data_IF_850841976361
#
_entry.id   IF_850841976361
#
_cell.length_a   1.000
_cell.length_b   1.000
_cell.length_c   1.000
_cell.angle_alpha   90.00
_cell.angle_beta   90.00
_cell.angle_gamma   90.00
#
_symmetry.space_group_name_H-M   'P 1'
#
loop_
_entity.id
_entity.type
_entity.pdbx_description
1 polymer ?
#
# COMPACT_ATOMS: atom_id res chain seq x y z
N UNK A 1 -50.50 -5.00 17.77
CA UNK A 1 -50.42 -3.47 17.32
C UNK A 1 -48.99 -3.62 16.68
N UNK A 2 -49.03 -2.95 15.60
CA UNK A 2 -47.67 -2.99 15.20
C UNK A 2 -46.64 -1.94 15.25
N UNK A 3 -45.73 -2.25 16.05
CA UNK A 3 -45.00 -0.93 16.27
C UNK A 3 -44.26 -0.04 15.13
N UNK A 4 -44.86 1.24 15.01
CA UNK A 4 -43.88 2.03 13.81
C UNK A 4 -42.47 2.12 14.45
N UNK A 5 -41.67 1.58 13.54
CA UNK A 5 -40.16 1.47 14.27
C UNK A 5 -39.65 3.45 13.63
N UNK A 6 -39.68 4.10 14.64
CA UNK A 6 -39.21 5.40 13.81
C UNK A 6 -37.92 5.18 13.81
N UNK A 7 -36.91 5.75 12.72
CA UNK A 7 -35.56 5.85 12.86
C UNK A 7 -34.88 5.05 11.96
N UNK A 8 -35.16 4.22 10.86
CA UNK A 8 -34.90 3.48 10.19
C UNK A 8 -34.17 4.82 8.99
N UNK A 9 -34.79 5.55 8.37
CA UNK A 9 -34.33 6.44 7.50
C UNK A 9 -33.20 6.92 8.05
N UNK A 10 -32.92 7.16 9.40
CA UNK A 10 -32.43 7.91 10.11
C UNK A 10 -30.60 7.27 10.09
N UNK A 11 -30.69 5.85 10.33
CA UNK A 11 -30.18 4.83 10.87
C UNK A 11 -29.42 4.90 8.51
N UNK A 12 -30.18 4.52 8.28
CA UNK A 12 -29.63 4.55 6.76
C UNK A 12 -29.06 5.57 6.43
N UNK A 13 -29.76 7.04 6.41
CA UNK A 13 -28.71 7.66 6.22
C UNK A 13 -27.08 8.48 7.01
N UNK A 14 -27.20 8.12 8.19
CA UNK A 14 -26.04 7.97 9.11
C UNK A 14 -24.62 6.78 8.90
N UNK A 15 -25.24 5.28 7.90
CA UNK A 15 -24.72 4.68 7.31
C UNK A 15 -24.18 4.71 6.48
N UNK A 16 -25.21 5.38 5.57
CA UNK A 16 -24.15 5.78 4.18
C UNK A 16 -23.51 7.05 4.15
N UNK A 17 -23.52 8.01 5.14
CA UNK A 17 -22.53 9.00 5.13
C UNK A 17 -21.61 8.39 6.06
N UNK A 18 -21.63 7.49 6.73
CA UNK A 18 -20.14 6.45 7.55
C UNK A 18 -19.72 5.80 6.11
N UNK A 19 -20.01 5.16 5.26
CA UNK A 19 -19.91 4.71 4.32
C UNK A 19 -19.15 5.43 3.38
N UNK A 20 -19.56 6.48 3.01
CA UNK A 20 -18.92 7.18 2.06
C UNK A 20 -17.50 8.30 2.87
N UNK A 21 -17.50 8.00 4.11
CA UNK A 21 -16.33 9.12 5.06
C UNK A 21 -15.17 7.50 5.11
N UNK A 22 -15.63 6.30 4.84
CA UNK A 22 -14.89 5.26 5.17
C UNK A 22 -14.00 5.11 3.86
N UNK A 23 -14.76 5.31 2.90
CA UNK A 23 -14.43 5.03 1.64
C UNK A 23 -13.76 6.07 0.54
N UNK A 24 -14.27 7.60 1.47
CA UNK A 24 -13.64 8.59 0.84
C UNK A 24 -12.36 9.08 1.21
N UNK A 25 -12.42 9.04 2.66
CA UNK A 25 -10.77 9.52 3.31
C UNK A 25 -9.80 8.74 3.97
N UNK A 26 -10.54 7.86 5.13
CA UNK A 26 -9.94 6.86 5.66
C UNK A 26 -9.01 5.77 5.40
N UNK A 27 -9.92 5.17 4.24
CA UNK A 27 -9.74 3.87 3.46
C UNK A 27 -8.15 4.01 2.41
N UNK A 28 -8.52 5.68 1.89
CA UNK A 28 -7.54 6.42 0.88
C UNK A 28 -5.90 6.48 2.04
N UNK A 29 -6.33 7.11 2.91
CA UNK A 29 -4.72 7.63 3.51
C UNK A 29 -4.10 6.28 4.25
N UNK A 30 -4.96 5.76 4.66
CA UNK A 30 -4.66 4.15 5.18
C UNK A 30 -3.85 3.32 4.11
N UNK A 31 -4.19 3.44 3.21
CA UNK A 31 -3.41 2.59 2.17
C UNK A 31 -2.68 3.54 1.60
N UNK A 32 -2.36 4.65 1.66
CA UNK A 32 -1.41 5.31 1.49
C UNK A 32 -0.25 5.16 2.16
N UNK A 33 -0.45 5.22 3.34
CA UNK A 33 0.56 5.14 4.30
C UNK A 33 1.16 3.68 4.17
N UNK A 34 0.18 2.76 3.77
CA UNK A 34 0.75 1.25 3.87
C UNK A 34 2.03 0.93 2.48
N UNK A 35 1.03 1.71 1.68
CA UNK A 35 2.42 2.05 1.00
C UNK A 35 3.34 2.56 0.38
N UNK A 36 3.75 3.99 1.21
CA UNK A 36 4.97 4.75 1.72
C UNK A 36 5.20 3.39 2.54
N UNK A 37 5.35 2.62 3.32
CA UNK A 37 5.57 1.70 4.80
C UNK A 37 6.24 0.85 3.77
N UNK A 38 5.77 0.40 2.84
CA UNK A 38 5.92 -1.12 1.86
C UNK A 38 7.12 -0.52 0.90
N UNK A 39 7.29 0.69 0.24
CA UNK A 39 7.99 1.29 -0.72
C UNK A 39 9.29 1.87 0.19
N UNK A 40 9.60 1.94 1.28
CA UNK A 40 10.18 2.77 1.98
C UNK A 40 11.02 1.70 1.96
N UNK A 41 10.83 0.62 2.86
CA UNK A 41 11.70 -0.89 3.51
C UNK A 41 12.10 -1.37 1.70
N UNK A 42 11.28 -1.50 0.88
CA UNK A 42 11.69 -2.27 -0.26
C UNK A 42 12.90 -0.92 -1.40
N UNK A 43 12.79 0.01 -0.78
CA UNK A 43 13.81 1.24 -1.46
C UNK A 43 14.83 0.67 -0.20
N UNK A 44 15.10 0.12 0.72
CA UNK A 44 16.08 -0.48 1.59
C UNK A 44 17.00 -1.49 0.78
N UNK A 45 16.13 -2.49 0.62
CA UNK A 45 16.71 -3.60 -0.53
C UNK A 45 16.49 -3.23 -1.76
N UNK A 46 16.38 -2.34 -2.46
CA UNK A 46 16.56 -2.08 -3.70
C UNK A 46 18.16 -1.68 -4.14
N UNK A 47 19.17 -2.36 -5.18
CA UNK A 47 20.33 -2.23 -5.28
C UNK A 47 20.15 -0.80 -5.62
N UNK A 48 21.58 -0.50 -5.18
CA UNK A 48 22.15 1.19 -6.14
C UNK A 48 23.43 0.67 -6.91
N UNK A 49 23.77 1.33 -8.23
CA UNK A 49 24.68 1.54 -8.69
C UNK A 49 24.81 2.72 -8.93
N UNK A 50 23.85 3.20 -9.97
CA UNK A 50 23.38 4.90 -10.43
C UNK A 50 22.61 5.52 -9.50
N UNK A 51 22.05 5.11 -8.84
CA UNK A 51 20.47 5.23 -8.54
C UNK A 51 19.16 5.49 -9.17
N UNK A 52 19.55 5.02 -10.70
CA UNK A 52 18.31 5.28 -11.20
C UNK A 52 17.34 3.80 -10.89
N UNK A 53 17.31 2.85 -10.49
CA UNK A 53 16.64 1.72 -10.20
C UNK A 53 15.88 2.48 -8.69
N UNK A 54 16.09 2.90 -8.20
CA UNK A 54 16.30 3.50 -6.96
C UNK A 54 15.03 4.76 -6.97
N UNK A 55 15.87 5.63 -7.59
CA UNK A 55 14.47 6.87 -8.24
C UNK A 55 13.15 6.77 -9.32
N UNK A 56 13.44 5.39 -9.56
CA UNK A 56 12.14 5.05 -10.51
C UNK A 56 11.09 4.66 -9.76
N UNK A 57 11.39 4.60 -8.94
CA UNK A 57 10.41 3.80 -7.83
C UNK A 57 8.77 4.69 -7.72
N UNK A 58 8.03 3.94 -8.16
CA UNK A 58 6.55 5.05 -8.11
C UNK A 58 5.29 4.09 -7.48
N UNK A 59 4.21 4.91 -7.13
CA UNK A 59 2.99 4.28 -6.15
C UNK A 59 2.29 4.92 -7.21
N UNK A 60 1.00 3.94 -7.37
CA UNK A 60 -0.35 4.75 -7.95
C UNK A 60 -1.47 3.98 -6.56
N UNK A 61 -2.30 5.07 -6.61
CA UNK A 61 -3.50 4.73 -6.03
C UNK A 61 -4.65 4.69 -7.14
N UNK A 62 -5.33 4.00 -7.03
CA UNK A 62 -6.84 3.28 -8.14
C UNK A 62 -8.07 3.53 -7.57
N UNK A 63 -9.17 4.02 -7.48
CA UNK A 63 -10.25 3.57 -6.78
C UNK A 63 -11.07 3.26 -8.05
N UNK A 64 -11.96 2.01 -7.69
CA UNK A 64 -13.01 1.65 -8.81
C UNK A 64 -13.70 1.13 -8.22
N UNK A 65 -15.01 2.32 -7.77
CA UNK A 65 -15.89 1.89 -6.91
C UNK A 65 -15.96 2.18 -5.93
N UNK A 66 -16.26 0.76 -5.01
CA UNK A 66 -15.68 0.44 -3.90
C UNK A 66 -14.22 -0.54 -3.54
N UNK A 67 -13.88 -0.76 -4.21
CA UNK A 67 -12.60 -0.99 -4.44
C UNK A 67 -10.90 -0.29 -4.57
N UNK A 68 -10.42 -0.21 -3.33
CA UNK A 68 -9.29 0.28 -3.38
C UNK A 68 -7.91 -0.21 -3.43
N UNK A 69 -7.48 0.32 -4.67
CA UNK A 69 -6.05 -0.52 -5.52
C UNK A 69 -4.79 0.50 -4.97
N UNK A 70 -3.96 -0.10 -4.63
CA UNK A 70 -2.42 0.42 -4.40
C UNK A 70 -1.21 0.04 -5.05
N UNK A 71 -0.56 0.58 -5.92
CA UNK A 71 0.44 0.03 -6.38
C UNK A 71 1.70 0.10 -6.07
N UNK A 72 3.33 -0.50 -5.95
CA UNK A 72 4.33 0.16 -5.62
C UNK A 72 4.80 -0.72 -7.14
N UNK A 73 5.86 0.41 -7.64
CA UNK A 73 6.41 -0.67 -8.68
C UNK A 73 8.30 0.13 -9.27
N UNK A 74 8.59 -0.24 -10.01
CA UNK A 74 9.57 0.73 -10.90
C UNK A 74 9.70 1.18 -11.90
N UNK A 75 9.68 2.37 -12.54
CA UNK A 75 9.42 2.34 -14.17
C UNK A 75 11.09 2.23 -14.98
N UNK A 76 12.07 2.07 -14.12
CA UNK A 76 12.99 1.08 -14.83
C UNK A 76 12.71 -0.56 -15.41
N UNK A 77 13.29 -0.52 -16.78
CA UNK A 77 12.43 -1.30 -17.63
C UNK A 77 13.50 -2.94 -17.04
N UNK A 78 15.05 -2.57 -16.46
CA UNK A 78 15.45 -3.67 -16.12
C UNK A 78 15.16 -3.99 -14.63
N UNK A 79 14.74 -3.22 -13.83
CA UNK A 79 14.00 -3.52 -12.40
C UNK A 79 13.50 -5.27 -12.31
N UNK A 80 12.58 -5.81 -13.74
CA UNK A 80 12.26 -7.04 -13.39
C UNK A 80 13.77 -8.32 -13.02
N UNK A 81 14.68 -7.62 -14.11
CA UNK A 81 15.99 -8.86 -14.22
C UNK A 81 16.55 -8.34 -12.29
N UNK A 82 16.72 -7.40 -12.25
CA UNK A 82 17.62 -7.18 -10.69
C UNK A 82 16.70 -7.90 -9.73
N UNK A 83 15.13 -7.93 -9.72
CA UNK A 83 14.37 -8.31 -8.80
C UNK A 83 14.03 -9.90 -9.10
N UNK A 84 14.10 -10.47 -9.79
CA UNK A 84 14.55 -11.81 -10.17
C UNK A 84 15.50 -12.78 -9.20
N UNK A 85 15.14 -14.08 -8.12
CA UNK A 85 16.17 -14.32 -7.60
C UNK A 85 16.73 -15.51 -8.80
N UNK A 86 16.51 -16.01 -9.73
CA UNK A 86 16.84 -17.11 -10.61
C UNK A 86 18.24 -16.27 -11.19
N UNK A 87 18.51 -15.00 -11.47
CA UNK A 87 19.53 -13.97 -12.29
C UNK A 87 20.68 -14.04 -11.25
N UNK A 88 21.68 -14.42 -10.73
CA UNK A 88 22.96 -14.27 -9.82
C UNK A 88 22.85 -12.95 -10.37
N UNK A 89 23.31 -11.98 -9.45
CA UNK A 89 23.98 -10.61 -8.76
C UNK A 89 24.73 -10.20 -8.51
N UNK A 90 25.34 -9.50 -8.13
CA UNK A 90 26.51 -8.95 -7.19
C UNK A 90 26.44 -7.51 -7.16
N UNK A 91 25.67 -7.41 -5.79
CA UNK A 91 25.51 -6.00 -4.94
C UNK A 91 26.59 -5.38 -4.89
N UNK A 92 26.50 -4.00 -4.89
CA UNK A 92 27.79 -2.95 -4.16
C UNK A 92 26.93 -2.97 -2.71
N UNK A 93 25.81 -2.94 -2.57
CA UNK A 93 25.03 -2.20 -1.21
C UNK A 93 24.56 -3.72 -0.53
N UNK A 94 25.01 -3.44 0.61
CA UNK A 94 25.13 -4.77 1.72
C UNK A 94 23.82 -5.07 2.07
N UNK A 95 22.80 -4.17 1.92
CA UNK A 95 21.41 -4.34 2.18
C UNK A 95 20.83 -4.86 0.64
N UNK A 96 21.26 -4.86 -0.10
CA UNK A 96 20.77 -5.09 -0.91
C UNK A 96 20.39 -6.78 -1.30
N UNK A 97 18.84 -6.66 -2.00
CA UNK A 97 18.39 -8.00 -1.96
C UNK A 97 17.55 -8.53 -3.25
N UNK A 98 17.93 -9.54 -3.40
CA UNK A 98 16.73 -10.14 -4.55
C UNK A 98 15.05 -10.06 -3.89
N UNK A 99 13.80 -10.10 -4.89
CA UNK A 99 12.64 -9.56 -4.22
C UNK A 99 12.50 -8.76 -3.92
N UNK A 100 13.50 -7.39 -3.96
CA UNK A 100 13.34 -6.40 -3.00
C UNK A 100 11.83 -5.81 -2.50
N UNK A 101 11.01 -5.66 -3.73
CA UNK A 101 9.57 -5.44 -3.58
C UNK A 101 9.07 -6.36 -2.48
N UNK A 102 9.08 -7.68 -2.95
CA UNK A 102 8.25 -8.47 -1.66
C UNK A 102 8.54 -8.49 -0.68
N UNK A 103 10.11 -8.66 -0.41
CA UNK A 103 10.25 -8.68 0.94
C UNK A 103 10.32 -7.59 1.84
N UNK A 104 9.95 -6.12 1.08
CA UNK A 104 9.74 -4.75 1.46
C UNK A 104 8.56 -4.70 2.17
N UNK A 105 7.62 -5.49 1.60
CA UNK A 105 6.19 -5.44 2.02
C UNK A 105 6.10 -6.70 3.18
N UNK A 106 6.83 -7.78 3.07
CA UNK A 106 6.32 -8.53 3.53
C UNK A 106 7.37 -8.63 5.43
N UNK A 107 8.28 -8.15 5.37
CA UNK A 107 9.26 -7.56 6.28
C UNK A 107 8.18 -6.38 7.11
N UNK A 108 7.51 -5.73 5.92
CA UNK A 108 7.34 -4.44 6.95
C UNK A 108 5.60 -4.63 6.77
N UNK A 109 4.74 -5.78 7.04
CA UNK A 109 3.69 -6.36 7.36
C UNK A 109 3.08 -6.05 8.45
N UNK A 110 3.56 -5.96 9.58
CA UNK A 110 3.33 -5.71 10.55
C UNK A 110 3.07 -4.14 11.21
N UNK A 111 4.17 -3.44 10.87
CA UNK A 111 3.98 -2.20 10.43
C UNK A 111 2.60 -1.59 9.20
N UNK A 112 2.61 -1.74 8.41
CA UNK A 112 1.22 -1.81 7.33
C UNK A 112 0.00 -1.85 8.41
N UNK A 113 0.37 -3.09 8.66
CA UNK A 113 -1.28 -3.54 9.48
C UNK A 113 -1.67 -2.30 11.09
N UNK A 114 -0.74 -2.37 11.33
CA UNK A 114 -0.56 -1.20 12.69
C UNK A 114 -1.21 -0.10 12.37
N UNK A 115 -0.64 0.93 11.18
CA UNK A 115 -0.80 1.97 10.51
C UNK A 115 -1.95 1.71 9.99
N UNK A 116 -2.82 0.71 9.32
CA UNK A 116 -3.85 0.85 9.10
C UNK A 116 -5.00 0.86 9.55
N UNK A 117 -4.95 -0.25 10.86
CA UNK A 117 -5.59 0.04 12.05
C UNK A 117 -5.89 1.28 12.78
N UNK A 118 -4.87 1.76 12.90
CA UNK A 118 -4.63 3.48 13.25
C UNK A 118 -5.32 4.47 12.63
N UNK A 119 -5.24 4.37 11.11
CA UNK A 119 -6.13 5.11 10.18
C UNK A 119 -7.61 5.23 10.24
N UNK A 120 -7.95 3.77 10.25
CA UNK A 120 -9.13 3.50 10.06
C UNK A 120 -10.12 3.51 11.41
N UNK A 121 -9.45 4.10 12.72
CA UNK A 121 -9.87 4.41 14.03
C UNK A 121 -10.11 5.93 14.35
N UNK A 122 -9.29 6.52 13.50
CA UNK A 122 -9.46 7.90 13.58
C UNK A 122 -11.10 8.08 13.13
#
# INVERSE_FOLDING_TARGET
MGVKVKGIQQAKRNLDALIGDIQGRKAVRALQIALIIGSSQAALYTPIDTSTLLNSQYRELSVSGARLTGRVGYTASYAAYVHDPNIPQNFRRATAQKEFLNKGFEDSRDAISAAIKKEMAL
#
